data_IF_077096257770
#
_entry.id   IF_077096257770
#
_cell.length_a   1.000
_cell.length_b   1.000
_cell.length_c   1.000
_cell.angle_alpha   90.00
_cell.angle_beta   90.00
_cell.angle_gamma   90.00
#
_symmetry.space_group_name_H-M   'P 1'
#
loop_
_entity.id
_entity.type
_entity.pdbx_description
1 polymer ?
#
# COMPACT_ATOMS: atom_id res chain seq x y z
N UNK A 1 -13.19 28.14 7.07
CA UNK A 1 -11.43 27.50 7.32
C UNK A 1 -11.26 26.29 6.63
N UNK A 2 -10.26 26.28 5.43
CA UNK A 2 -10.07 25.40 5.21
C UNK A 2 -9.76 24.00 5.47
N UNK A 3 -9.99 23.23 5.67
CA UNK A 3 -9.79 22.04 6.16
C UNK A 3 -8.33 21.18 5.70
N UNK A 4 -7.27 21.28 6.17
CA UNK A 4 -6.24 20.65 5.67
C UNK A 4 -6.40 19.38 5.21
N UNK A 5 -6.14 18.84 3.90
CA UNK A 5 -6.32 17.02 3.70
C UNK A 5 -5.87 16.46 4.79
N UNK A 6 -6.46 15.73 5.21
CA UNK A 6 -6.31 14.90 6.12
C UNK A 6 -5.09 13.48 5.00
N UNK A 7 -3.73 14.11 5.70
CA UNK A 7 -2.74 13.69 4.99
C UNK A 7 -2.60 11.98 5.77
N UNK A 8 -3.31 10.94 4.78
CA UNK A 8 -3.20 9.57 5.11
C UNK A 8 -2.08 9.36 6.15
N UNK A 9 -2.41 8.53 6.97
CA UNK A 9 -2.01 7.72 7.56
C UNK A 9 -1.14 6.71 6.78
N UNK A 10 -0.25 7.05 6.15
CA UNK A 10 1.08 6.41 5.79
C UNK A 10 1.83 6.10 6.58
N UNK A 11 1.38 4.98 7.34
CA UNK A 11 2.15 3.89 8.13
C UNK A 11 2.58 3.41 7.07
N UNK A 12 3.89 3.75 7.10
CA UNK A 12 5.04 3.08 5.97
C UNK A 12 4.35 1.30 5.78
N UNK A 13 4.41 1.20 4.50
CA UNK A 13 3.97 -0.76 4.27
C UNK A 13 4.83 -1.14 5.67
N UNK A 14 5.88 -1.02 5.47
CA UNK A 14 6.55 -2.02 6.24
C UNK A 14 6.32 -1.79 7.65
N UNK A 15 5.82 -0.55 8.59
CA UNK A 15 4.99 -0.81 9.85
C UNK A 15 3.93 -1.37 9.58
N UNK A 16 3.12 -1.27 8.63
CA UNK A 16 2.01 -2.27 8.57
C UNK A 16 2.10 -3.92 8.43
N UNK A 17 3.18 -4.08 8.03
CA UNK A 17 3.95 -5.45 7.73
C UNK A 17 4.38 -5.73 8.40
N UNK A 18 5.16 -4.96 9.92
CA UNK A 18 5.21 -5.37 10.81
C UNK A 18 4.29 -5.47 11.96
N UNK A 19 3.33 -5.15 11.85
CA UNK A 19 2.01 -4.81 12.91
C UNK A 19 1.47 -5.86 12.62
N UNK A 20 1.48 -6.46 11.38
CA UNK A 20 0.60 -7.81 10.58
C UNK A 20 1.05 -8.88 10.35
N UNK A 21 1.76 -9.61 11.36
CA UNK A 21 2.00 -10.36 10.52
C UNK A 21 2.08 -11.65 10.04
N UNK A 22 0.84 -11.95 9.87
CA UNK A 22 -0.31 -13.03 9.21
C UNK A 22 -0.55 -12.84 7.90
N UNK A 23 -1.17 -11.29 7.67
CA UNK A 23 -1.30 -11.02 6.07
C UNK A 23 0.16 -10.74 5.69
N UNK A 24 0.78 -9.94 6.16
CA UNK A 24 2.33 -10.21 5.52
C UNK A 24 2.77 -11.50 5.06
N UNK A 25 2.77 -12.57 5.50
CA UNK A 25 2.46 -14.07 5.09
C UNK A 25 1.90 -14.61 3.65
N UNK A 26 0.54 -13.84 3.79
CA UNK A 26 -0.44 -14.58 2.99
C UNK A 26 0.14 -13.41 2.16
N UNK A 27 0.50 -12.84 2.01
CA UNK A 27 0.77 -11.52 0.56
C UNK A 27 1.81 -11.89 0.30
N UNK A 28 3.18 -12.37 0.91
CA UNK A 28 4.50 -12.83 0.14
C UNK A 28 3.69 -14.43 -0.39
N UNK A 29 3.37 -14.96 0.78
CA UNK A 29 3.02 -16.52 -0.19
C UNK A 29 2.41 -16.58 -1.37
N UNK A 30 1.54 -15.68 -1.80
CA UNK A 30 0.94 -15.19 -3.03
C UNK A 30 1.80 -14.79 -3.99
N UNK A 31 2.61 -14.56 -3.75
CA UNK A 31 4.06 -13.95 -4.60
C UNK A 31 4.81 -15.36 -5.24
N UNK A 32 4.77 -16.13 -3.77
CA UNK A 32 5.75 -17.15 -4.55
C UNK A 32 5.04 -18.42 -4.36
N UNK A 33 3.70 -18.36 -4.88
CA UNK A 33 2.89 -19.64 -5.56
C UNK A 33 3.50 -20.09 -6.79
N UNK A 34 4.28 -18.89 -7.58
CA UNK A 34 4.70 -18.60 -8.89
C UNK A 34 6.39 -19.15 -8.70
N UNK A 35 7.18 -19.30 -7.67
CA UNK A 35 8.12 -19.66 -6.83
C UNK A 35 8.20 -20.69 -6.02
N UNK A 36 8.13 -22.30 -6.64
CA UNK A 36 8.59 -23.65 -5.96
C UNK A 36 9.11 -23.20 -4.23
N UNK A 37 8.69 -23.50 -3.75
CA UNK A 37 8.88 -24.16 -2.22
C UNK A 37 10.28 -23.51 -1.45
N UNK A 38 10.04 -22.68 -0.28
CA UNK A 38 10.81 -22.24 0.10
C UNK A 38 10.58 -22.13 1.88
N UNK A 39 11.18 -22.53 3.14
CA UNK A 39 10.34 -22.34 4.57
C UNK A 39 10.61 -21.37 5.13
N UNK A 40 11.78 -20.27 4.93
CA UNK A 40 12.04 -19.20 5.54
C UNK A 40 10.37 -17.88 5.77
N UNK A 41 11.26 -17.87 7.27
CA UNK A 41 10.13 -16.78 7.82
C UNK A 41 9.74 -15.61 6.95
N UNK A 42 8.74 -14.92 6.81
CA UNK A 42 7.99 -13.79 6.39
C UNK A 42 9.12 -12.66 6.40
N UNK A 43 10.03 -12.61 6.74
CA UNK A 43 11.09 -11.61 6.89
C UNK A 43 12.03 -11.77 6.16
N UNK A 44 12.30 -12.65 6.27
CA UNK A 44 13.99 -12.74 4.68
C UNK A 44 13.15 -12.98 3.02
N UNK A 45 11.96 -13.34 3.23
CA UNK A 45 11.39 -13.74 1.77
C UNK A 45 10.95 -12.08 1.39
N UNK A 46 10.76 -11.13 2.65
CA UNK A 46 10.48 -9.49 2.24
C UNK A 46 11.88 -8.81 1.94
N UNK A 47 13.05 -9.39 3.18
CA UNK A 47 14.64 -8.75 2.49
C UNK A 47 15.13 -9.61 1.45
N UNK A 48 14.61 -11.05 0.62
CA UNK A 48 15.13 -11.24 -0.42
C UNK A 48 15.18 -10.98 -1.49
N UNK A 49 13.52 -10.17 -1.97
CA UNK A 49 12.88 -9.64 -2.92
C UNK A 49 13.09 -8.26 -2.84
N UNK A 50 12.94 -7.58 -1.77
CA UNK A 50 13.79 -5.99 -1.41
C UNK A 50 15.16 -6.02 -2.38
N UNK A 51 16.11 -6.89 -1.55
CA UNK A 51 17.61 -6.75 -2.24
C UNK A 51 17.68 -7.20 -3.64
N UNK A 52 16.97 -7.92 -4.56
CA UNK A 52 16.79 -7.78 -5.33
C UNK A 52 16.26 -6.41 -6.12
N UNK A 53 15.19 -5.85 -5.45
CA UNK A 53 14.93 -4.98 -5.91
C UNK A 53 15.66 -3.47 -5.69
N UNK A 54 16.44 -3.93 -4.75
CA UNK A 54 17.78 -2.94 -4.41
C UNK A 54 18.56 -3.23 -5.16
N UNK A 55 19.02 -4.12 -5.52
CA UNK A 55 19.96 -4.64 -6.35
C UNK A 55 19.94 -4.24 -8.12
N UNK A 56 18.78 -4.09 -8.40
CA UNK A 56 18.16 -3.56 -9.67
C UNK A 56 18.10 -1.90 -9.34
N UNK A 57 17.64 -1.40 -8.40
CA UNK A 57 17.90 0.28 -7.98
C UNK A 57 19.46 0.80 -8.24
N UNK A 58 20.33 -0.22 -7.25
CA UNK A 58 21.75 0.53 -7.51
C UNK A 58 22.49 0.36 -8.59
N UNK A 59 22.18 -1.35 -9.33
CA UNK A 59 22.35 -1.11 -10.95
C UNK A 59 22.20 -0.50 -12.13
N UNK A 60 21.13 -0.07 -12.09
CA UNK A 60 20.39 0.62 -12.83
C UNK A 60 20.00 2.24 -12.97
N UNK A 61 20.28 2.61 -11.15
CA UNK A 61 20.18 4.16 -10.63
C UNK A 61 19.27 5.04 -11.38
N UNK A 62 19.18 6.11 -11.86
CA UNK A 62 18.37 7.12 -12.68
C UNK A 62 17.85 6.55 -13.54
N UNK A 63 18.28 5.27 -14.53
CA UNK A 63 17.59 4.87 -15.74
C UNK A 63 16.37 4.26 -15.11
N UNK A 64 16.35 3.22 -14.16
CA UNK A 64 15.58 2.51 -14.27
C UNK A 64 14.44 3.56 -13.29
N UNK A 65 14.56 4.55 -12.48
CA UNK A 65 13.58 4.75 -11.68
C UNK A 65 13.05 5.66 -12.93
N UNK A 66 13.24 6.60 -13.91
CA UNK A 66 12.73 6.98 -15.39
C UNK A 66 11.98 6.20 -16.09
N UNK A 67 12.30 5.14 -16.02
CA UNK A 67 11.46 3.87 -17.33
C UNK A 67 10.63 3.59 -16.03
N UNK A 68 10.90 3.52 -14.58
CA UNK A 68 9.35 3.21 -13.80
C UNK A 68 8.43 4.27 -14.04
N UNK A 69 8.58 5.55 -13.73
CA UNK A 69 8.12 6.73 -13.47
C UNK A 69 7.12 7.06 -15.02
N UNK A 70 7.89 6.11 -16.42
CA UNK A 70 6.95 6.39 -17.50
C UNK A 70 6.13 5.27 -17.23
N UNK A 71 6.26 4.40 -16.92
CA UNK A 71 5.32 3.07 -16.77
C UNK A 71 4.19 3.76 -15.70
N UNK A 72 4.55 4.66 -14.62
CA UNK A 72 3.07 5.00 -13.66
C UNK A 72 2.66 5.91 -14.61
N UNK A 73 3.12 7.04 -14.76
CA UNK A 73 2.08 8.24 -15.74
C UNK A 73 1.67 7.74 -16.85
N UNK A 74 1.99 6.28 -17.79
CA UNK A 74 1.38 6.14 -18.99
C UNK A 74 -0.11 4.86 -18.85
N UNK A 75 0.17 4.63 -17.44
CA UNK A 75 -0.58 3.23 -17.50
C UNK A 75 -0.96 3.00 -15.97
N UNK A 76 -0.22 2.57 -14.99
CA UNK A 76 -0.71 2.54 -13.60
C UNK A 76 -1.90 2.92 -13.17
N UNK A 77 -1.92 4.47 -13.37
CA UNK A 77 -2.34 5.81 -13.11
C UNK A 77 -3.73 5.99 -13.07
N UNK A 78 -3.67 4.97 -14.37
CA UNK A 78 -5.15 5.09 -14.80
C UNK A 78 -6.42 3.70 -14.41
N UNK A 79 -4.99 2.53 -14.50
CA UNK A 79 -5.71 1.21 -13.57
C UNK A 79 -6.19 1.24 -12.66
N UNK A 80 -5.30 2.57 -11.46
CA UNK A 80 -5.39 1.87 -9.83
C UNK A 80 -7.27 1.47 -9.66
N UNK A 81 -8.48 2.20 -9.79
CA UNK A 81 -9.34 1.92 -9.40
C UNK A 81 -9.57 0.47 -9.64
N UNK A 82 -9.21 -0.41 -10.60
CA UNK A 82 -9.56 -1.63 -11.15
C UNK A 82 -8.68 -2.64 -10.28
N UNK A 83 -7.47 -2.37 -9.86
CA UNK A 83 -6.51 -3.15 -9.26
C UNK A 83 -6.98 -4.18 -8.16
N UNK A 84 -6.70 -5.14 -7.39
CA UNK A 84 -6.52 -5.61 -6.45
C UNK A 84 -5.82 -5.14 -5.21
N UNK A 85 -6.30 -5.07 -3.79
CA UNK A 85 -5.33 -4.47 -2.91
C UNK A 85 -3.92 -5.34 -3.00
N UNK A 86 -3.61 -6.41 -3.34
CA UNK A 86 -2.56 -7.35 -3.25
C UNK A 86 -1.61 -6.25 -4.41
N UNK A 87 -2.31 -6.06 -5.54
CA UNK A 87 -1.52 -4.84 -6.59
C UNK A 87 -1.43 -3.72 -6.04
N UNK A 88 -1.91 -2.78 -5.58
CA UNK A 88 -2.03 -1.48 -5.01
C UNK A 88 -0.75 -1.56 -4.16
N UNK A 89 -0.77 -2.83 -3.08
CA UNK A 89 0.08 -2.41 -2.09
C UNK A 89 1.71 -3.43 -2.70
N UNK A 90 1.53 -3.59 -3.72
CA UNK A 90 2.92 -3.67 -4.02
C UNK A 90 3.36 -2.58 -4.58
N UNK A 91 2.64 -1.89 -5.43
CA UNK A 91 2.91 -0.74 -6.05
C UNK A 91 3.15 0.61 -5.00
N UNK A 92 2.24 0.17 -3.55
CA UNK A 92 2.32 1.43 -2.61
C UNK A 92 4.14 0.98 -2.08
N UNK A 93 4.40 -0.17 -1.86
CA UNK A 93 5.70 -0.62 -1.36
C UNK A 93 7.21 -0.54 -2.64
N UNK A 94 6.79 -0.26 -3.87
CA UNK A 94 7.85 -0.36 -4.67
C UNK A 94 8.17 1.62 -4.60
N UNK A 95 6.47 2.33 -4.87
CA UNK A 95 7.09 4.28 -4.28
C UNK A 95 7.58 4.19 -2.98
N UNK A 96 7.84 3.45 -2.06
CA UNK A 96 8.37 3.81 -1.14
C UNK A 96 9.57 3.67 -1.46
N UNK A 97 10.31 2.36 -1.82
CA UNK A 97 11.77 2.04 -2.04
C UNK A 97 12.43 3.23 -3.18
N UNK A 98 11.59 3.61 -3.87
CA UNK A 98 11.98 4.64 -5.02
C UNK A 98 12.43 5.92 -4.03
N UNK A 99 10.93 6.41 -3.46
CA UNK A 99 11.12 7.37 -1.91
C UNK A 99 12.78 7.45 -1.53
N UNK A 100 12.54 6.68 -0.70
CA UNK A 100 14.28 6.37 -0.30
C UNK A 100 15.04 6.11 -0.58
N UNK A 101 15.37 5.75 -1.97
CA UNK A 101 16.61 5.61 -2.88
C UNK A 101 16.95 7.15 -3.65
N UNK A 102 16.03 8.05 -3.79
CA UNK A 102 16.04 9.54 -4.02
C UNK A 102 15.99 10.24 -3.00
N UNK A 103 15.78 9.99 -1.49
CA UNK A 103 16.09 10.48 -0.42
C UNK A 103 17.35 10.23 0.00
N UNK A 104 17.81 9.20 -0.61
CA UNK A 104 19.42 8.80 0.34
C UNK A 104 20.58 9.63 -1.40
N UNK A 105 19.94 9.79 -2.47
CA UNK A 105 20.88 9.99 -3.19
C UNK A 105 21.03 11.50 -3.31
N UNK A 106 19.91 12.71 -2.86
CA UNK A 106 19.67 13.45 -2.46
C UNK A 106 21.10 14.38 -0.97
N UNK A 107 20.55 13.25 -0.11
CA UNK A 107 21.71 13.39 0.44
C UNK A 107 23.53 12.92 0.82
N UNK A 108 23.29 12.62 -0.52
CA UNK A 108 24.94 12.15 -0.96
C UNK A 108 25.13 13.47 -1.83
N UNK A 109 24.15 14.33 -2.43
CA UNK A 109 24.83 14.82 -3.47
C UNK A 109 24.79 16.30 -2.61
N UNK A 110 26.32 16.50 -2.59
CA UNK A 110 26.22 17.85 -1.81
C UNK A 110 26.59 18.93 -2.82
N UNK A 111 26.36 19.21 -4.34
CA UNK A 111 25.89 19.94 -4.98
C UNK A 111 24.26 20.44 -5.19
N UNK A 112 24.22 21.87 -5.44
CA UNK A 112 23.06 22.65 -5.50
C UNK A 112 22.02 22.18 -6.58
N UNK A 113 22.06 22.12 -8.22
CA UNK A 113 21.57 21.66 -9.06
C UNK A 113 21.54 20.30 -8.94
N UNK A 114 21.93 19.03 -9.03
CA UNK A 114 21.44 17.86 -9.12
C UNK A 114 20.72 17.72 -7.88
N UNK A 115 20.70 18.17 -7.07
CA UNK A 115 19.76 18.15 -5.69
C UNK A 115 18.28 18.61 -6.53
N UNK A 116 18.02 19.40 -7.14
CA UNK A 116 16.74 20.42 -7.27
C UNK A 116 15.91 19.32 -8.81
N UNK A 117 16.98 18.58 -9.42
CA UNK A 117 16.18 17.71 -10.17
C UNK A 117 15.63 16.88 -9.53
N UNK A 118 16.51 15.71 -8.33
CA UNK A 118 16.29 14.84 -7.85
C UNK A 118 14.73 15.07 -6.62
N UNK A 119 14.81 16.79 -6.18
CA UNK A 119 13.12 16.97 -5.19
C UNK A 119 12.15 17.25 -6.40
N UNK A 120 12.40 17.60 -7.29
CA UNK A 120 11.11 17.39 -8.63
C UNK A 120 10.60 15.89 -8.46
N UNK A 121 11.92 15.20 -8.95
CA UNK A 121 11.67 13.53 -9.10
C UNK A 121 11.07 12.99 -7.76
N UNK A 122 11.39 13.18 -6.76
CA UNK A 122 11.01 12.69 -5.47
C UNK A 122 9.23 13.67 -5.57
N UNK A 123 8.95 14.49 -5.70
CA UNK A 123 7.51 15.03 -5.62
C UNK A 123 6.81 14.10 -6.30
N UNK A 124 7.26 14.23 -7.24
CA UNK A 124 6.11 13.11 -8.19
C UNK A 124 5.92 11.51 -7.97
N UNK A 125 7.22 10.81 -7.12
CA UNK A 125 6.99 9.99 -6.82
C UNK A 125 6.22 10.19 -5.61
N UNK A 126 6.23 10.85 -4.51
CA UNK A 126 5.77 11.00 -2.82
C UNK A 126 3.85 11.35 -3.72
N UNK A 127 3.38 12.20 -4.57
CA UNK A 127 2.48 12.25 -5.58
C UNK A 127 1.51 11.34 -6.03
N UNK A 128 2.22 10.06 -6.65
CA UNK A 128 2.35 8.65 -7.05
C UNK A 128 1.92 7.68 -5.93
N UNK A 129 2.68 7.75 -4.28
CA UNK A 129 2.78 7.20 -3.63
C UNK A 129 1.24 7.53 -2.85
N UNK A 130 0.90 8.97 -2.54
CA UNK A 130 -0.58 9.22 -2.32
C UNK A 130 -1.61 9.04 -2.83
N UNK A 131 -1.54 9.15 -4.33
CA UNK A 131 -2.53 8.54 -5.08
C UNK A 131 -2.66 6.77 -4.92
N UNK A 132 -1.76 5.62 -4.79
CA UNK A 132 -2.27 4.58 -4.53
C UNK A 132 -2.80 4.73 -3.21
N UNK A 133 -2.20 5.39 -1.96
CA UNK A 133 -2.70 4.93 -0.88
C UNK A 133 -4.47 5.60 -0.84
N UNK A 134 -4.71 6.25 -1.30
CA UNK A 134 -6.06 7.07 -1.38
C UNK A 134 -7.06 6.21 -2.01
N UNK A 135 -6.93 5.58 -3.38
CA UNK A 135 -7.08 4.63 -3.83
C UNK A 135 -7.15 3.34 -2.96
N UNK A 136 -6.34 2.77 -2.25
CA UNK A 136 -6.54 1.85 -1.49
C UNK A 136 -7.67 2.07 -0.40
N UNK A 137 -7.69 3.24 0.26
CA UNK A 137 -8.53 3.83 1.28
C UNK A 137 -9.85 4.13 1.07
N UNK A 138 -9.87 4.09 -0.25
CA UNK A 138 -11.24 4.07 -0.96
C UNK A 138 -11.97 3.05 -1.36
N UNK A 139 -11.21 2.10 -1.94
CA UNK A 139 -11.54 0.57 -2.46
C UNK A 139 -11.69 -0.34 -1.30
N UNK A 140 -10.97 -0.37 0.06
CA UNK A 140 -10.97 -0.76 1.20
C UNK A 140 -12.50 -0.34 1.76
N UNK A 141 -12.68 0.62 1.80
CA UNK A 141 -14.31 1.07 2.72
C UNK A 141 -15.42 0.18 1.68
N UNK A 142 -15.25 0.82 0.48
CA UNK A 142 -16.49 0.45 -0.54
C UNK A 142 -16.56 -1.47 -0.38
N UNK A 143 -15.51 -1.78 -0.46
CA UNK A 143 -15.56 -3.53 -0.65
C UNK A 143 -15.70 -4.08 1.04
N UNK A 144 -15.31 -3.31 1.98
CA UNK A 144 -15.70 -3.73 3.24
C UNK A 144 -17.44 -3.43 3.91
N UNK A 145 -17.67 -2.51 2.95
CA UNK A 145 -19.14 -1.95 3.13
C UNK A 145 -19.94 -3.03 2.05
N UNK A 146 -19.33 -3.41 0.99
CA UNK A 146 -20.37 -4.34 0.81
C UNK A 146 -20.64 -5.77 1.12
N UNK A 147 -19.25 -5.94 2.05
CA UNK A 147 -19.07 -7.41 2.86
C UNK A 147 -20.19 -6.84 4.12
N UNK A 148 -19.99 -5.55 4.32
CA UNK A 148 -20.96 -5.57 5.57
C UNK A 148 -22.35 -5.29 5.27
N UNK A 149 -22.31 -5.32 4.65
CA UNK A 149 -24.02 -5.55 4.40
C UNK A 149 -24.70 -6.63 3.41
N UNK A 150 -23.92 -7.67 2.49
CA UNK A 150 -23.98 -9.24 2.62
C UNK A 150 -23.33 -10.17 2.58
N UNK A 151 -23.24 -11.05 3.57
CA UNK A 151 -22.69 -12.08 4.09
C UNK A 151 -21.87 -12.95 2.70
N UNK A 152 -22.83 -12.79 1.81
CA UNK A 152 -22.74 -13.72 0.69
C UNK A 152 -22.21 -13.01 -0.26
N UNK A 153 -21.91 -11.74 -0.50
CA UNK A 153 -20.70 -11.57 -1.40
C UNK A 153 -19.51 -11.97 -1.46
N UNK A 154 -19.42 -11.80 -2.88
CA UNK A 154 -17.76 -12.28 -3.04
C UNK A 154 -17.32 -11.44 -4.30
N UNK A 155 -16.47 -10.69 -3.14
CA UNK A 155 -15.57 -9.87 -3.95
C UNK A 155 -14.10 -10.61 -4.37
N UNK A 156 -13.34 -10.04 -5.46
CA UNK A 156 -12.14 -10.34 -5.89
C UNK A 156 -11.22 -9.56 -4.96
N UNK A 157 -11.44 -8.38 -5.04
CA UNK A 157 -10.51 -7.31 -4.77
C UNK A 157 -9.70 -7.74 -3.09
N UNK A 158 -9.89 -8.21 -1.85
CA UNK A 158 -9.83 -8.48 -0.88
C UNK A 158 -8.53 -10.13 -0.83
N UNK A 159 -8.23 -10.38 -2.15
CA UNK A 159 -8.10 -12.34 -2.70
C UNK A 159 -5.93 -11.58 -1.99
N UNK A 160 -6.21 -13.02 -0.97
CA UNK A 160 -5.17 -12.76 -0.10
C UNK A 160 -5.18 -11.69 0.99
N UNK A 161 -6.20 -10.97 1.12
CA UNK A 161 -6.28 -10.56 2.73
C UNK A 161 -7.09 -10.61 3.38
N UNK A 162 -7.84 -12.01 3.45
CA UNK A 162 -9.12 -12.89 4.06
C UNK A 162 -9.01 -12.34 5.71
N UNK A 163 -8.34 -12.06 6.34
CA UNK A 163 -7.93 -12.13 7.73
C UNK A 163 -8.96 -10.03 7.74
N UNK A 164 -9.21 -9.49 6.91
CA UNK A 164 -10.02 -8.16 6.63
C UNK A 164 -11.30 -8.44 6.83
N UNK A 165 -11.56 -9.56 5.78
CA UNK A 165 -13.37 -9.69 6.08
C UNK A 165 -13.56 -10.73 7.65
N UNK A 166 -12.55 -11.18 7.91
CA UNK A 166 -12.85 -12.50 9.04
C UNK A 166 -12.97 -11.08 10.38
N UNK A 167 -12.27 -10.38 10.45
CA UNK A 167 -12.33 -9.61 11.42
C UNK A 167 -13.49 -8.19 11.30
N UNK A 168 -13.39 -8.15 9.87
CA UNK A 168 -15.19 -7.55 9.90
C UNK A 168 -16.16 -7.67 10.77
N UNK A 169 -16.52 -8.99 10.10
CA UNK A 169 -17.55 -10.58 10.32
C UNK A 169 -17.39 -10.62 11.82
N UNK A 170 -16.35 -11.05 12.27
CA UNK A 170 -15.88 -10.74 14.07
C UNK A 170 -16.38 -9.92 15.07
N UNK A 171 -15.73 -8.37 14.67
CA UNK A 171 -16.85 -7.19 14.88
C UNK A 171 -18.02 -6.93 14.87
N UNK A 172 -18.48 -7.04 13.88
CA UNK A 172 -19.86 -6.79 13.56
C UNK A 172 -20.82 -7.79 14.33
N UNK A 173 -20.27 -8.70 14.68
CA UNK A 173 -20.82 -10.20 15.63
C UNK A 173 -20.65 -10.00 16.71
N UNK A 174 -19.53 -9.00 17.53
CA UNK A 174 -18.97 -8.88 19.33
C UNK A 174 -19.45 -7.24 19.10
N UNK A 175 -19.13 -6.10 18.44
CA UNK A 175 -18.68 -4.90 19.17
C UNK A 175 -18.84 -3.78 18.09
N UNK A 176 -19.67 -3.20 18.46
CA UNK A 176 -19.87 -1.70 17.08
C UNK A 176 -18.88 -0.95 17.25
N UNK A 177 -18.45 -0.55 18.37
CA UNK A 177 -17.56 0.19 18.52
C UNK A 177 -16.20 -0.35 17.83
N UNK A 178 -15.62 -1.95 18.26
CA UNK A 178 -14.54 -2.19 17.80
C UNK A 178 -14.50 -2.25 16.37
N UNK A 179 -15.82 -2.30 15.92
CA UNK A 179 -16.03 -2.58 14.08
C UNK A 179 -15.32 -1.13 13.58
N UNK A 180 -16.20 0.25 14.17
CA UNK A 180 -15.57 1.61 13.37
C UNK A 180 -14.24 1.71 14.26
N UNK A 181 -13.60 1.67 14.99
CA UNK A 181 -12.32 1.46 15.14
C UNK A 181 -11.35 0.76 14.06
N UNK A 182 -11.92 -0.39 13.72
CA UNK A 182 -11.38 -0.91 12.97
C UNK A 182 -11.17 -0.50 11.61
N UNK A 183 -12.68 -0.40 10.82
CA UNK A 183 -12.52 0.61 9.67
C UNK A 183 -11.86 1.69 9.60
N UNK A 184 -12.12 2.35 10.15
CA UNK A 184 -10.89 3.48 10.38
C UNK A 184 -9.93 3.49 10.37
N UNK A 185 -9.20 2.67 11.32
CA UNK A 185 -7.88 1.96 10.98
C UNK A 185 -7.09 1.37 9.60
N UNK A 186 -8.59 0.77 9.39
CA UNK A 186 -8.04 0.63 7.81
C UNK A 186 -8.17 1.15 6.31
N UNK A 187 -9.06 2.00 6.37
CA UNK A 187 -9.69 2.97 5.01
C UNK A 187 -9.38 4.41 5.71
N UNK A 188 -8.73 4.65 6.97
CA UNK A 188 -8.52 6.05 7.00
C UNK A 188 -9.70 7.11 6.43
N UNK A 189 -11.12 6.60 6.88
CA UNK A 189 -12.31 7.26 6.84
C UNK A 189 -12.52 8.19 7.68
N UNK A 190 -13.58 8.98 7.75
CA UNK A 190 -14.15 9.49 9.14
C UNK A 190 -14.74 9.18 9.90
N UNK A 191 -14.92 8.99 11.06
CA UNK A 191 -15.44 8.20 11.76
C UNK A 191 -16.95 8.41 11.86
N UNK A 192 -17.27 9.36 11.72
CA UNK A 192 -18.73 9.95 11.93
C UNK A 192 -19.89 9.35 10.66
N UNK A 193 -18.69 9.17 9.53
CA UNK A 193 -19.16 8.45 8.17
C UNK A 193 -19.37 7.46 8.54
N UNK A 194 -18.18 6.70 9.15
CA UNK A 194 -18.22 5.55 9.58
C UNK A 194 -18.99 4.86 10.28
N UNK A 195 -19.60 5.87 11.51
CA UNK A 195 -20.64 5.53 12.45
C UNK A 195 -22.26 5.65 11.47
N UNK A 196 -22.40 5.96 10.69
CA UNK A 196 -23.66 6.44 10.10
C UNK A 196 -23.56 5.14 9.00
N UNK A 197 -22.79 4.95 7.92
CA UNK A 197 -22.62 3.79 6.97
C UNK A 197 -22.21 2.36 7.72
N UNK A 198 -22.00 1.91 8.41
CA UNK A 198 -21.99 0.98 9.28
C UNK A 198 -22.64 0.49 10.99
N UNK A 199 -23.93 0.66 10.54
CA UNK A 199 -25.15 0.34 11.57
C UNK A 199 -25.50 -0.69 11.94
#
# INVERSE_FOLDING_TARGET
>A
MPVPPIQPILKSVMKYMKENPQQAAVIIGAVTAGLKKLPDTTKDLLEKQRSLKKEKLETGGASYRKNRLNKYKSKFLNELPDMKKKELFFHLLETEDMVESIKGDINKTGKANPALLLKQELKTWEAIQLAIANTMDTLDYEELLMHYHNYEYKGDYFEGFDLMIENLHKYKESDKRKLHLYIKEVTNKNMTKIERDFL
#
